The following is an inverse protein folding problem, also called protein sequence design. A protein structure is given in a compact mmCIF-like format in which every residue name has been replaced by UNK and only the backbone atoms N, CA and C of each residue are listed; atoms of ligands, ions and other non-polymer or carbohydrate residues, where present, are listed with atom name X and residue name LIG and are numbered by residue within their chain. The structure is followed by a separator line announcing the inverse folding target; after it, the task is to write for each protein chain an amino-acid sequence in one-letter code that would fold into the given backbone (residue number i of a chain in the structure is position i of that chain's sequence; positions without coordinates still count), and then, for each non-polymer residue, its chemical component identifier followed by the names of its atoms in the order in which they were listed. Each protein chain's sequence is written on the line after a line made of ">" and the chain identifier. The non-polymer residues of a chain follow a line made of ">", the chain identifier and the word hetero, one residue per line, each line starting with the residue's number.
data_IF_007367203145
#
_entry.id   IF_007367203145
#
_cell.length_a   1.000
_cell.length_b   1.000
_cell.length_c   1.000
_cell.angle_alpha   90.00
_cell.angle_beta   90.00
_cell.angle_gamma   90.00
#
_symmetry.space_group_name_H-M   'P 1'
#
loop_
_entity.id
_entity.type
_entity.pdbx_description
1 polymer ?
#
# COMPACT_ATOMS: atom_id res chain seq x y z
N UNK A 1 7.22 2.06 -1.84
CA UNK A 1 5.78 2.03 -1.99
C UNK A 1 4.93 1.34 -2.62
N UNK A 2 3.94 -0.04 -2.69
CA UNK A 2 3.58 -0.64 -2.95
C UNK A 2 2.44 -0.15 -4.23
N UNK A 3 2.75 -0.52 -5.33
CA UNK A 3 2.32 0.50 -6.44
C UNK A 3 0.95 -0.18 -6.55
N UNK A 4 0.69 -1.59 -5.96
CA UNK A 4 -0.49 -2.22 -6.05
C UNK A 4 -1.32 -2.04 -4.32
N UNK A 5 -1.78 -1.34 -4.51
CA UNK A 5 -3.09 -1.19 -3.22
C UNK A 5 -4.13 -1.67 -3.65
N UNK A 6 -4.72 -2.75 -3.94
CA UNK A 6 -5.87 -3.63 -3.72
C UNK A 6 -7.28 -3.28 -5.16
N UNK A 7 -7.04 -1.93 -5.54
CA UNK A 7 -7.72 -1.69 -6.50
C UNK A 7 -7.71 -2.22 -7.67
N UNK A 8 -8.59 -3.22 -7.73
CA UNK A 8 -8.80 -4.47 -9.39
C UNK A 8 -8.18 -5.98 -8.56
N UNK A 9 -8.33 -6.01 -7.50
CA UNK A 9 -8.31 -7.34 -7.00
C UNK A 9 -10.20 -7.74 -7.12
N UNK A 10 -9.96 -9.65 -7.25
CA UNK A 10 -11.10 -9.82 -7.52
C UNK A 10 -11.84 -9.88 -6.66
N UNK A 11 -11.25 -9.40 -4.94
CA UNK A 11 -11.80 -10.09 -3.83
C UNK A 11 -12.84 -8.56 -3.56
N UNK A 12 -12.42 -7.95 -3.93
CA UNK A 12 -12.62 -6.19 -3.93
C UNK A 12 -14.09 -6.14 -5.11
N UNK A 13 -14.57 -6.27 -5.69
CA UNK A 13 -15.41 -6.51 -7.06
C UNK A 13 -16.57 -8.08 -5.80
N UNK A 14 -16.21 -8.89 -5.35
CA UNK A 14 -16.78 -9.82 -4.45
C UNK A 14 -17.40 -9.27 -3.18
N UNK A 15 -16.60 -8.36 -2.33
CA UNK A 15 -17.28 -7.83 -1.14
C UNK A 15 -18.07 -6.65 -1.68
N UNK A 16 -17.71 -5.95 -2.82
CA UNK A 16 -18.71 -4.91 -3.29
C UNK A 16 -20.47 -5.37 -4.19
N UNK A 17 -20.21 -6.94 -4.68
CA UNK A 17 -21.50 -7.58 -5.31
C UNK A 17 -21.79 -8.40 -4.38
N UNK A 18 -21.61 -8.50 -2.75
CA UNK A 18 -21.96 -9.05 -1.55
C UNK A 18 -22.63 -7.53 -0.72
N UNK A 19 -22.34 -6.86 -0.88
CA UNK A 19 -22.88 -5.49 -0.07
C UNK A 19 -24.44 -5.26 -0.88
N UNK A 20 -24.33 -5.35 -2.52
CA UNK A 20 -25.47 -4.69 -3.25
C UNK A 20 -26.48 -6.04 -3.06
N UNK A 21 -26.16 -7.15 -2.48
CA UNK A 21 -26.92 -8.09 -2.48
C UNK A 21 -27.15 -9.31 -3.96
N UNK A 22 -25.86 -8.91 -4.50
CA UNK A 22 -25.92 -9.64 -6.18
C UNK A 22 -25.01 -11.00 -6.19
N UNK A 23 -24.83 -11.69 -6.99
CA UNK A 23 -23.66 -12.68 -7.47
C UNK A 23 -23.05 -11.99 -8.33
N UNK A 24 -21.35 -12.21 -7.92
CA UNK A 24 -20.29 -11.59 -8.97
C UNK A 24 -20.37 -12.29 -9.59
N UNK A 25 -20.57 -14.02 -9.80
CA UNK A 25 -20.47 -15.38 -11.09
C UNK A 25 -21.64 -14.96 -11.76
N UNK A 26 -22.61 -14.60 -11.41
CA UNK A 26 -23.83 -14.51 -12.21
C UNK A 26 -24.70 -13.28 -12.67
N UNK A 27 -24.29 -12.36 -11.18
CA UNK A 27 -24.89 -11.11 -11.77
C UNK A 27 -24.52 -10.20 -12.14
N UNK A 28 -23.50 -10.05 -11.27
CA UNK A 28 -22.74 -8.69 -11.45
C UNK A 28 -22.06 -7.75 -12.89
N UNK A 29 -21.87 -8.77 -13.72
CA UNK A 29 -21.79 -8.19 -15.22
C UNK A 29 -23.05 -8.19 -16.48
N UNK A 30 -24.18 -9.12 -15.86
CA UNK A 30 -25.64 -8.50 -15.98
C UNK A 30 -25.89 -7.54 -15.99
N UNK A 31 -26.14 -6.94 -14.38
CA UNK A 31 -26.09 -5.55 -14.00
C UNK A 31 -25.52 -4.87 -15.14
N UNK A 32 -24.17 -4.73 -14.90
CA UNK A 32 -23.39 -3.58 -15.60
C UNK A 32 -23.36 -3.27 -16.80
N UNK A 33 -24.04 -5.00 -17.45
CA UNK A 33 -24.26 -4.11 -19.17
C UNK A 33 -25.58 -3.67 -18.96
N UNK A 34 -26.70 -3.54 -18.14
CA UNK A 34 -27.97 -3.20 -18.39
C UNK A 34 -27.39 -1.73 -17.98
N UNK A 35 -27.02 -1.24 -17.34
CA UNK A 35 -25.94 -0.29 -16.63
C UNK A 35 -26.28 0.90 -17.69
N UNK A 36 -26.99 1.73 -17.87
CA UNK A 36 -27.24 3.06 -19.31
C UNK A 36 -26.17 4.21 -18.83
N UNK A 37 -25.86 4.71 -17.39
CA UNK A 37 -25.34 5.92 -16.81
C UNK A 37 -24.11 5.22 -15.86
N UNK A 38 -22.94 4.69 -16.19
CA UNK A 38 -22.36 4.32 -15.51
C UNK A 38 -21.55 5.30 -14.19
N UNK A 39 -21.65 5.43 -13.17
CA UNK A 39 -21.36 5.99 -11.96
C UNK A 39 -19.81 6.63 -11.59
N UNK A 40 -19.43 7.40 -12.14
CA UNK A 40 -17.92 7.63 -11.53
C UNK A 40 -17.60 7.38 -10.24
N UNK A 41 -17.08 6.61 -9.80
CA UNK A 41 -16.76 6.32 -8.39
C UNK A 41 -15.49 6.66 -8.15
N UNK A 42 -14.79 7.37 -9.43
CA UNK A 42 -13.05 7.68 -9.33
C UNK A 42 -12.01 6.50 -9.56
N UNK A 43 -10.97 6.86 -9.77
CA UNK A 43 -9.48 6.05 -9.91
C UNK A 43 -8.75 5.82 -8.65
N UNK A 44 -8.40 6.22 -7.38
CA UNK A 44 -8.13 6.35 -6.53
C UNK A 44 -7.87 5.06 -5.77
N UNK A 45 -8.61 4.53 -4.36
CA UNK A 45 -7.84 3.50 -3.37
C UNK A 45 -9.40 2.78 -3.16
N UNK A 46 -10.06 1.36 -2.93
CA UNK A 46 -10.41 0.44 -3.15
C UNK A 46 -11.65 0.98 -1.91
N UNK A 47 -10.95 1.90 -0.92
CA UNK A 47 -11.89 2.52 0.55
C UNK A 47 -12.74 3.39 0.04
N UNK A 48 -11.62 4.13 -1.13
CA UNK A 48 -12.50 5.74 -1.04
C UNK A 48 -14.23 5.07 -2.21
N UNK A 49 -13.57 4.01 -3.28
CA UNK A 49 -14.62 3.60 -4.18
C UNK A 49 -15.74 2.62 -3.35
N UNK A 50 -15.59 1.99 -2.39
CA UNK A 50 -16.71 1.34 -1.30
C UNK A 50 -17.36 2.89 -0.91
N UNK A 51 -16.88 4.35 -0.28
CA UNK A 51 -17.64 5.37 -0.01
C UNK A 51 -18.66 5.41 -0.61
N UNK A 52 -18.02 5.74 -2.11
CA UNK A 52 -19.14 6.23 -3.31
C UNK A 52 -20.13 5.29 -3.65
N UNK A 53 -19.28 4.01 -3.46
CA UNK A 53 -20.35 2.87 -3.60
C UNK A 53 -22.13 3.02 -2.66
N UNK A 54 -21.29 2.89 -1.63
CA UNK A 54 -22.35 3.32 -0.29
C UNK A 54 -23.05 4.49 -0.66
N UNK A 55 -22.57 6.08 -1.08
CA UNK A 55 -23.17 6.75 -1.45
C UNK A 55 -24.00 7.09 -2.73
N UNK A 56 -23.83 6.12 -3.78
CA UNK A 56 -24.49 6.04 -4.81
C UNK A 56 -26.05 5.14 -4.54
N UNK A 57 -25.53 4.24 -3.48
CA UNK A 57 -26.75 3.19 -3.17
C UNK A 57 -27.65 4.37 -2.56
N UNK A 58 -27.34 4.95 -1.70
CA UNK A 58 -28.18 5.71 -0.55
C UNK A 58 -28.91 6.50 -1.69
N UNK A 59 -28.26 7.33 -2.77
CA UNK A 59 -29.03 8.47 -3.49
C UNK A 59 -30.21 7.29 -4.37
N UNK A 60 -29.91 6.15 -4.33
CA UNK A 60 -31.21 5.43 -5.10
C UNK A 60 -30.41 5.10 -6.79
N UNK A 61 -29.11 5.25 -6.99
CA UNK A 61 -28.80 5.08 -8.15
C UNK A 61 -28.68 3.15 -8.50
N UNK A 62 -29.42 3.42 -9.51
CA UNK A 62 -29.73 1.74 -10.05
C UNK A 62 -28.25 1.18 -10.03
N UNK A 63 -28.54 -0.46 -9.20
CA UNK A 63 -27.39 -1.21 -9.31
C UNK A 63 -26.52 -1.47 -10.89
N UNK A 64 -27.42 -1.78 -12.05
CA UNK A 64 -26.57 -1.50 -13.07
C UNK A 64 -25.51 -0.22 -13.57
N UNK A 65 -25.70 0.72 -13.02
CA UNK A 65 -25.07 1.54 -13.21
C UNK A 65 -23.67 2.02 -12.00
N UNK A 66 -23.84 1.38 -10.94
CA UNK A 66 -23.20 0.93 -10.13
C UNK A 66 -21.88 0.32 -10.65
N UNK A 67 -22.77 -1.26 -11.02
CA UNK A 67 -22.12 -2.58 -11.45
C UNK A 67 -20.95 -1.81 -12.78
N UNK A 68 -21.42 -0.96 -14.08
CA UNK A 68 -20.84 -0.27 -14.71
C UNK A 68 -19.50 0.40 -14.34
N UNK A 69 -20.08 1.31 -13.25
CA UNK A 69 -19.08 2.33 -12.77
C UNK A 69 -17.62 1.96 -12.13
N UNK A 70 -17.66 0.33 -11.41
CA UNK A 70 -17.04 -0.68 -10.65
C UNK A 70 -16.05 -0.86 -11.88
N UNK A 71 -16.46 -1.35 -13.07
CA UNK A 71 -16.23 -1.82 -14.20
C UNK A 71 -15.03 -1.02 -14.80
N UNK A 72 -15.51 0.28 -14.85
CA UNK A 72 -14.59 1.14 -15.32
C UNK A 72 -13.43 1.74 -14.61
N UNK A 73 -14.14 1.86 -13.24
CA UNK A 73 -13.14 2.37 -11.87
C UNK A 73 -11.85 1.40 -12.15
N UNK A 74 -11.90 0.31 -11.91
CA UNK A 74 -10.91 -0.67 -11.63
C UNK A 74 -9.96 -0.81 -13.29
N UNK A 75 -10.65 -0.47 -14.64
CA UNK A 75 -9.97 -0.71 -15.86
C UNK A 75 -9.18 0.87 -15.78
N UNK A 76 -9.60 1.78 -15.27
CA UNK A 76 -8.78 2.76 -15.18
C UNK A 76 -7.75 3.21 -14.02
N UNK A 77 -7.75 2.39 -12.45
CA UNK A 77 -6.79 2.48 -11.89
C UNK A 77 -5.65 2.00 -12.52
N UNK A 78 -6.01 0.79 -12.94
CA UNK A 78 -4.76 -0.21 -13.19
C UNK A 78 -4.28 0.38 -14.64
N UNK A 79 -4.75 1.01 -15.62
CA UNK A 79 -4.20 2.21 -16.45
C UNK A 79 -3.47 2.80 -16.22
N UNK A 80 -4.05 3.97 -14.81
CA UNK A 80 -3.08 4.79 -14.55
C UNK A 80 -2.28 4.70 -13.39
N UNK A 81 -2.20 3.69 -12.75
CA UNK A 81 -1.11 3.19 -11.11
C UNK A 81 -0.24 2.23 -11.98
N UNK A 82 -0.36 1.63 -12.54
CA UNK A 82 0.29 0.49 -12.83
C UNK A 82 0.91 0.04 -13.68
N UNK A 83 -0.09 0.48 -15.29
CA UNK A 83 0.58 1.14 -16.62
C UNK A 83 1.34 2.20 -15.90
N UNK A 84 0.52 3.43 -16.27
CA UNK A 84 1.06 4.85 -15.76
C UNK A 84 1.40 5.48 -17.50
N UNK A 85 2.64 5.47 -17.68
CA UNK A 85 3.08 6.12 -19.35
C UNK A 85 3.51 4.85 -19.84
N UNK A 86 3.75 3.93 -19.87
CA UNK A 86 3.81 2.74 -20.78
C UNK A 86 3.28 2.91 -21.99
N UNK A 87 3.58 2.38 -22.49
CA UNK A 87 3.02 2.08 -23.89
C UNK A 87 2.08 1.21 -24.29
N UNK A 88 0.86 1.31 -24.85
CA UNK A 88 0.21 -0.32 -24.57
C UNK A 88 0.08 -0.68 -26.31
N UNK A 89 0.73 -1.91 -26.63
CA UNK A 89 0.70 -2.37 -27.40
C UNK A 89 -0.58 -2.67 -28.07
N UNK A 90 -0.40 -3.52 -29.67
CA UNK A 90 -1.66 -3.97 -30.55
C UNK A 90 -2.45 -5.02 -29.74
N UNK A 91 -1.66 -6.39 -29.05
CA UNK A 91 -2.39 -6.98 -29.03
C UNK A 91 -2.06 -7.50 -27.24
N UNK A 92 -3.39 -7.07 -26.84
CA UNK A 92 -3.29 -7.16 -25.55
C UNK A 92 -3.95 -8.52 -25.10
N UNK A 93 -3.29 -8.83 -23.71
CA UNK A 93 -4.10 -10.12 -23.15
C UNK A 93 -4.44 -9.89 -21.58
N UNK A 94 -5.53 -10.09 -21.23
CA UNK A 94 -6.17 -10.20 -19.43
C UNK A 94 -5.86 -11.32 -19.15
N UNK A 95 -5.46 -11.43 -18.02
CA UNK A 95 -5.24 -12.71 -16.93
C UNK A 95 -5.59 -12.73 -15.71
N UNK A 96 -5.97 -13.54 -14.78
CA UNK A 96 -6.02 -13.41 -13.74
C UNK A 96 -7.07 -13.31 -13.26
N UNK A 97 -8.22 -13.50 -11.87
CA UNK A 97 -9.77 -14.15 -11.99
C UNK A 97 -10.42 -12.98 -12.47
N UNK A 98 -10.12 -11.79 -12.22
CA UNK A 98 -10.85 -10.90 -12.60
C UNK A 98 -11.11 -10.29 -14.10
N UNK A 99 -10.27 -11.33 -15.00
CA UNK A 99 -10.29 -11.35 -16.20
C UNK A 99 -11.76 -12.64 -16.38
N UNK A 100 -11.91 -13.10 -15.85
CA UNK A 100 -13.44 -13.94 -15.86
C UNK A 100 -14.72 -12.91 -16.07
N UNK A 101 -14.13 -11.83 -15.41
CA UNK A 101 -15.86 -11.02 -15.26
C UNK A 101 -15.87 -10.13 -16.74
N UNK A 102 -16.52 -10.37 -17.68
CA UNK A 102 -17.47 -9.62 -18.75
C UNK A 102 -17.18 -7.97 -18.75
N UNK A 103 -17.86 -7.64 -17.92
CA UNK A 103 -17.91 -5.96 -17.44
C UNK A 103 -16.21 -5.44 -17.41
N UNK A 104 -15.58 -5.91 -16.50
CA UNK A 104 -14.34 -5.31 -16.21
C UNK A 104 -13.65 -5.42 -17.77
N UNK A 105 -13.61 -6.55 -18.55
CA UNK A 105 -12.94 -6.84 -19.98
C UNK A 105 -13.79 -5.44 -20.84
N UNK A 106 -14.82 -5.51 -20.95
CA UNK A 106 -15.24 -4.20 -21.42
C UNK A 106 -15.19 -2.96 -21.69
N UNK A 107 -14.96 -2.78 -20.51
CA UNK A 107 -14.31 -1.66 -19.92
C UNK A 107 -12.84 -1.42 -20.19
N UNK A 108 -12.13 -2.12 -20.01
CA UNK A 108 -11.06 -1.96 -20.74
C UNK A 108 -10.93 -2.09 -22.65
N UNK A 109 -12.07 -2.44 -23.08
CA UNK A 109 -11.73 -2.13 -24.71
C UNK A 109 -12.15 -1.18 -24.77
N UNK A 110 -13.31 -0.53 -24.11
CA UNK A 110 -13.97 0.69 -24.14
C UNK A 110 -13.13 2.32 -24.09
N UNK A 111 -12.15 1.60 -23.03
CA UNK A 111 -11.06 2.72 -22.92
C UNK A 111 -9.63 2.59 -23.39
N UNK A 112 -9.73 1.61 -23.88
CA UNK A 112 -8.37 1.78 -24.49
C UNK A 112 -8.76 1.51 -26.39
N UNK A 113 -10.09 1.44 -26.46
CA UNK A 113 -10.82 1.18 -28.16
C UNK A 113 -9.48 0.09 -29.08
N UNK A 114 -9.26 -0.85 -28.12
CA UNK A 114 -8.72 -2.07 -28.58
C UNK A 114 -9.14 -3.52 -28.52
N UNK A 115 -9.53 -4.83 -28.66
CA UNK A 115 -10.03 -5.79 -28.27
C UNK A 115 -8.67 -6.11 -26.99
N UNK A 116 -9.55 -6.99 -26.39
CA UNK A 116 -8.88 -7.10 -24.82
C UNK A 116 -8.88 -8.83 -25.21
N UNK A 117 -8.05 -9.65 -25.29
CA UNK A 117 -7.98 -11.31 -25.17
C UNK A 117 -7.97 -12.02 -23.83
N UNK A 118 -8.64 -12.42 -23.93
CA UNK A 118 -8.91 -13.60 -22.33
C UNK A 118 -9.31 -15.07 -22.86
N UNK A 119 -8.26 -15.57 -22.32
CA UNK A 119 -7.81 -16.96 -22.47
C UNK A 119 -9.13 -17.32 -21.50
N UNK A 120 -9.81 -18.98 -21.72
CA UNK A 120 -10.67 -19.74 -20.99
C UNK A 120 -9.99 -20.06 -19.92
N UNK A 121 -8.43 -20.64 -19.85
CA UNK A 121 -7.44 -20.31 -18.62
C UNK A 121 -7.34 -19.38 -18.03
N UNK A 122 -7.66 -18.07 -17.71
CA UNK A 122 -7.02 -16.61 -17.17
C UNK A 122 -7.01 -17.46 -15.51
N UNK A 123 -7.38 -18.45 -15.39
CA UNK A 123 -7.77 -18.33 -13.48
C UNK A 123 -6.13 -19.35 -13.33
N UNK A 124 -5.74 -20.31 -14.52
CA UNK A 124 -4.55 -20.79 -14.00
C UNK A 124 -3.52 -20.67 -14.74
N UNK A 125 -3.40 -19.35 -15.61
CA UNK A 125 -2.46 -19.26 -16.49
C UNK A 125 -0.55 -18.95 -16.13
N UNK A 126 -0.79 -18.73 -14.66
CA UNK A 126 0.42 -18.70 -13.69
C UNK A 126 0.82 -20.34 -13.62
N UNK A 127 0.30 -21.37 -13.78
CA UNK A 127 0.03 -22.58 -12.87
C UNK A 127 1.17 -23.07 -14.45
N UNK A 128 -0.04 -22.96 -15.90
CA UNK A 128 0.39 -23.09 -17.48
C UNK A 128 1.61 -22.75 -17.55
N UNK A 129 1.86 -21.02 -16.70
CA UNK A 129 3.41 -20.44 -17.47
C UNK A 129 4.46 -21.58 -16.32
N UNK A 130 4.60 -21.97 -15.61
CA UNK A 130 5.51 -22.42 -14.90
C UNK A 130 5.50 -24.03 -15.32
N UNK A 131 4.69 -24.44 -16.04
CA UNK A 131 5.20 -25.99 -16.15
C UNK A 131 5.60 -25.59 -17.82
N UNK A 132 5.55 -24.46 -18.64
CA UNK A 132 6.32 -24.25 -19.90
C UNK A 132 7.48 -23.82 -19.78
N UNK A 133 7.77 -23.17 -18.78
CA UNK A 133 9.37 -22.50 -18.69
C UNK A 133 9.55 -23.74 -17.96
N UNK A 134 9.73 -24.61 -17.00
CA UNK A 134 9.98 -25.95 -17.09
C UNK A 134 10.50 -26.83 -18.39
N UNK A 135 9.41 -26.57 -19.16
CA UNK A 135 9.28 -27.35 -20.21
C UNK A 135 11.08 -27.09 -21.17
N UNK A 136 10.66 -25.30 -21.44
CA UNK A 136 11.49 -24.74 -22.04
C UNK A 136 12.89 -24.68 -21.46
N UNK A 137 13.21 -25.18 -20.48
CA UNK A 137 14.46 -25.39 -19.62
C UNK A 137 15.08 -26.45 -19.95
N UNK A 138 14.39 -27.71 -20.35
CA UNK A 138 14.61 -29.07 -20.49
C UNK A 138 15.06 -29.79 -19.17
N UNK A 139 14.30 -31.09 -19.05
CA UNK A 139 14.62 -31.35 -17.78
C UNK A 139 15.75 -31.98 -17.15
N UNK A 140 16.68 -31.20 -17.81
CA UNK A 140 18.28 -31.68 -17.61
C UNK A 140 18.58 -30.73 -16.09
N UNK A 141 18.39 -29.66 -15.81
CA UNK A 141 18.85 -28.66 -14.90
C UNK A 141 18.12 -29.00 -13.64
N UNK A 142 19.16 -29.22 -12.45
CA UNK A 142 18.76 -29.53 -11.48
C UNK A 142 18.23 -28.09 -10.49
N UNK A 143 16.61 -28.54 -9.91
CA UNK A 143 15.80 -27.45 -9.51
C UNK A 143 16.25 -27.16 -8.24
N UNK A 144 16.48 -25.79 -7.76
CA UNK A 144 16.73 -25.32 -6.40
C UNK A 144 16.04 -25.40 -5.30
N UNK A 145 14.45 -26.00 -5.85
CA UNK A 145 13.06 -27.09 -4.82
C UNK A 145 13.84 -27.63 -4.22
N UNK A 146 14.28 -27.45 -2.68
CA UNK A 146 14.41 -28.08 -1.67
C UNK A 146 13.48 -29.81 -1.13
N UNK A 147 12.25 -29.73 -2.10
CA UNK A 147 11.25 -31.11 -1.66
C UNK A 147 10.42 -30.17 -0.96
N UNK A 148 9.17 -30.96 -0.22
CA UNK A 148 8.24 -30.69 0.52
C UNK A 148 8.97 -31.21 1.74
N UNK A 149 9.87 -32.31 2.03
CA UNK A 149 9.89 -32.89 3.14
C UNK A 149 11.03 -31.93 4.14
N UNK A 150 11.30 -30.18 2.98
CA UNK A 150 12.05 -29.60 3.59
C UNK A 150 11.54 -28.24 4.98
N UNK A 151 9.83 -29.05 5.10
CA UNK A 151 8.62 -28.41 5.74
C UNK A 151 8.60 -28.84 6.65
N UNK A 152 9.51 -29.99 6.78
CA UNK A 152 8.85 -30.85 8.29
C UNK A 152 9.09 -30.00 9.70
N UNK A 153 10.57 -29.86 9.56
CA UNK A 153 11.10 -29.42 10.87
C UNK A 153 11.77 -27.76 10.77
N UNK A 154 10.61 -26.94 10.29
CA UNK A 154 10.30 -25.80 10.83
C UNK A 154 10.71 -24.90 12.21
N UNK A 155 11.48 -24.18 12.57
CA UNK A 155 11.60 -23.44 14.11
C UNK A 155 11.23 -22.37 13.71
N UNK A 156 9.88 -21.81 13.95
CA UNK A 156 9.43 -20.40 14.37
C UNK A 156 9.57 -19.93 15.58
N UNK A 157 10.40 -18.48 15.11
CA UNK A 157 10.14 -17.66 16.27
C UNK A 157 10.02 -16.17 15.49
N UNK A 158 9.80 -15.18 16.89
CA UNK A 158 9.67 -14.14 15.76
C UNK A 158 10.86 -12.81 16.81
N UNK A 159 11.14 -12.07 16.70
CA UNK A 159 11.59 -10.91 17.79
C UNK A 159 11.16 -9.59 17.04
N UNK A 160 11.23 -8.37 18.04
CA UNK A 160 11.34 -6.73 17.94
C UNK A 160 12.40 -6.24 17.57
N UNK A 161 12.38 -5.78 16.32
CA UNK A 161 13.71 -5.52 15.51
C UNK A 161 14.02 -3.73 16.11
N UNK A 162 14.26 -3.30 16.92
CA UNK A 162 15.11 -2.07 17.51
C UNK A 162 15.40 -1.07 16.37
N UNK A 163 15.21 -1.04 15.17
CA UNK A 163 16.28 -0.52 14.29
C UNK A 163 16.04 0.74 13.66
N UNK A 164 14.70 0.52 14.10
CA UNK A 164 14.00 2.44 13.90
C UNK A 164 12.82 2.23 14.86
N UNK A 165 12.62 3.71 14.40
CA UNK A 165 10.61 3.44 15.48
C UNK A 165 9.61 2.56 15.31
N UNK A 166 9.64 2.02 13.91
CA UNK A 166 8.94 1.47 13.55
C UNK A 166 8.71 0.17 14.34
N UNK A 167 10.09 -0.30 15.02
CA UNK A 167 9.96 -1.67 16.02
C UNK A 167 8.72 -2.70 15.60
N UNK A 168 9.05 -3.05 14.03
CA UNK A 168 8.60 -4.37 13.45
C UNK A 168 8.55 -5.84 14.03
N UNK A 169 7.88 -6.78 14.18
CA UNK A 169 7.99 -8.10 14.39
C UNK A 169 8.47 -8.70 13.12
N UNK A 170 9.33 -9.36 13.29
CA UNK A 170 10.47 -10.01 12.43
C UNK A 170 10.17 -11.24 12.73
N UNK A 171 9.60 -12.33 11.81
CA UNK A 171 9.60 -13.59 12.03
C UNK A 171 10.42 -14.24 11.60
N UNK A 172 11.16 -15.07 11.76
CA UNK A 172 12.49 -16.31 11.56
C UNK A 172 12.20 -17.87 11.59
N UNK A 173 12.25 -18.42 10.46
CA UNK A 173 11.92 -19.74 10.29
C UNK A 173 13.55 -20.41 10.15
N UNK A 174 13.50 -20.93 11.25
CA UNK A 174 14.91 -21.70 10.86
C UNK A 174 15.04 -23.27 10.66
N UNK A 175 16.16 -23.68 9.84
CA UNK A 175 16.03 -24.85 9.17
C UNK A 175 17.26 -24.96 8.70
N UNK A 176 17.92 -26.20 9.28
CA UNK A 176 19.06 -27.26 8.91
C UNK A 176 20.36 -26.19 9.18
N UNK A 177 20.31 -25.30 10.25
CA UNK A 177 21.19 -24.13 10.41
C UNK A 177 21.11 -22.88 9.87
N UNK A 178 19.82 -22.73 8.84
CA UNK A 178 19.80 -21.57 7.91
C UNK A 178 18.62 -21.04 7.92
N UNK A 179 18.58 -19.42 8.19
CA UNK A 179 17.46 -18.64 8.92
C UNK A 179 17.06 -17.70 7.54
N UNK A 180 15.68 -17.65 7.44
CA UNK A 180 14.84 -16.95 6.45
C UNK A 180 14.11 -16.07 7.63
N UNK A 181 13.98 -15.02 7.10
CA UNK A 181 13.66 -13.93 7.55
C UNK A 181 12.08 -12.99 6.69
N UNK A 182 11.05 -12.80 7.56
CA UNK A 182 10.11 -12.36 6.79
C UNK A 182 9.32 -11.66 7.96
N UNK A 183 8.34 -10.54 7.16
CA UNK A 183 7.54 -9.18 7.90
C UNK A 183 8.00 -7.96 8.51
N UNK A 184 9.89 -8.00 8.04
CA UNK A 184 10.54 -6.60 8.29
C UNK A 184 9.89 -5.78 7.39
N UNK A 185 9.57 -4.44 7.53
CA UNK A 185 9.19 -3.46 7.01
C UNK A 185 10.30 -2.64 5.96
N UNK A 186 11.31 -2.40 6.26
CA UNK A 186 12.22 -1.96 6.02
C UNK A 186 13.32 -2.51 4.88
N UNK A 187 12.68 -4.16 4.60
CA UNK A 187 13.89 -5.38 4.57
C UNK A 187 15.31 -5.67 4.56
N UNK A 188 15.46 -5.02 6.01
CA UNK A 188 16.67 -5.21 6.49
C UNK A 188 17.15 -6.17 6.60
N UNK A 189 16.47 -7.09 7.11
CA UNK A 189 16.47 -8.81 7.05
C UNK A 189 16.01 -9.53 6.06
N UNK A 190 15.26 -9.18 5.51
CA UNK A 190 14.63 -10.22 4.02
C UNK A 190 15.52 -10.14 2.96
N UNK A 191 16.38 -8.76 2.89
CA UNK A 191 17.48 -8.95 2.08
C UNK A 191 18.40 -9.62 1.66
N UNK A 192 18.88 -9.74 3.60
CA UNK A 192 20.22 -10.75 3.94
C UNK A 192 20.41 -12.08 3.01
N UNK A 193 20.11 -12.03 1.41
CA UNK A 193 20.69 -12.99 1.04
C UNK A 193 20.49 -12.75 -0.97
N UNK A 194 20.41 -11.46 -0.90
CA UNK A 194 21.00 -11.01 -1.66
C UNK A 194 22.49 -10.21 -1.81
N UNK A 195 23.41 -10.62 -2.23
CA UNK A 195 24.71 -10.20 -2.58
C UNK A 195 24.75 -8.89 -2.14
N UNK A 196 24.89 -8.66 -0.68
CA UNK A 196 25.26 -7.11 -0.18
C UNK A 196 26.67 -6.27 -0.76
N UNK A 197 26.07 -5.47 -1.59
CA UNK A 197 26.92 -4.17 -1.65
C UNK A 197 27.22 -3.93 -0.06
N UNK A 198 28.57 -3.73 -0.43
CA UNK A 198 29.52 -3.17 0.66
C UNK A 198 28.77 -2.10 1.62
N UNK A 199 28.22 -2.67 2.81
CA UNK A 199 27.48 -1.57 3.98
C UNK A 199 28.53 -0.24 4.15
N UNK A 200 29.77 -0.30 3.65
CA UNK A 200 31.05 1.07 4.07
C UNK A 200 30.53 2.09 3.19
N UNK A 201 29.12 1.82 2.16
CA UNK A 201 28.94 3.26 1.56
C UNK A 201 27.61 3.33 1.89
N UNK A 202 26.83 3.19 2.53
CA UNK A 202 25.34 3.62 3.05
C UNK A 202 25.28 4.94 2.86
N UNK A 203 24.97 5.93 1.56
CA UNK A 203 24.54 7.40 1.42
C UNK A 203 24.08 8.01 2.81
N UNK A 204 24.87 8.99 3.00
CA UNK A 204 24.04 9.74 4.22
C UNK A 204 22.36 9.78 4.61
N UNK A 205 22.13 9.41 5.69
CA UNK A 205 20.50 9.14 6.18
C UNK A 205 20.37 10.77 5.97
N UNK A 206 20.38 11.34 4.74
CA UNK A 206 19.18 12.61 4.80
C UNK A 206 17.94 12.81 5.24
N UNK A 207 17.28 11.62 5.56
CA UNK A 207 16.09 12.00 6.43
C UNK A 207 16.42 12.33 7.95
N UNK A 208 17.34 11.78 8.62
CA UNK A 208 18.28 12.43 9.92
C UNK A 208 18.46 13.73 9.80
N UNK A 209 19.19 13.81 8.97
CA UNK A 209 19.87 15.04 8.93
C UNK A 209 18.73 16.43 8.87
N UNK A 210 17.56 16.13 7.66
CA UNK A 210 16.63 16.71 7.91
C UNK A 210 15.51 17.10 8.74
N UNK A 211 15.35 15.81 9.21
CA UNK A 211 14.88 15.72 10.73
C UNK A 211 15.84 16.92 11.78
N UNK A 212 16.77 16.57 11.94
CA UNK A 212 17.90 16.88 12.87
C UNK A 212 17.95 19.03 12.46
N UNK A 213 17.81 19.17 11.24
CA UNK A 213 17.93 20.45 11.06
C UNK A 213 16.64 21.31 11.17
N UNK A 214 15.20 20.92 11.22
CA UNK A 214 14.17 20.94 11.72
C UNK A 214 14.17 21.13 13.39
N UNK A 215 14.48 19.62 13.72
CA UNK A 215 14.11 20.48 14.84
C UNK A 215 15.44 21.30 15.90
N UNK A 216 16.28 21.58 15.37
CA UNK A 216 17.16 22.39 15.78
C UNK A 216 16.84 24.06 16.25
N UNK A 217 15.32 24.27 15.30
CA UNK A 217 14.77 25.67 15.36
C UNK A 217 14.04 25.71 17.09
N UNK A 218 14.21 24.35 17.56
CA UNK A 218 13.15 24.45 19.13
C UNK A 218 14.26 24.33 19.84
N UNK A 219 15.06 24.08 20.03
CA UNK A 219 16.76 24.73 20.43
C UNK A 219 16.79 25.98 21.74
N UNK A 220 17.01 25.85 22.94
CA UNK A 220 16.90 27.20 23.58
C UNK A 220 17.69 28.18 23.41
N UNK A 221 18.85 28.21 22.26
CA UNK A 221 19.57 28.75 22.01
C UNK A 221 19.42 29.75 20.71
N UNK A 222 18.39 29.11 19.71
CA UNK A 222 18.55 29.53 18.34
C UNK A 222 17.71 30.80 18.17
N UNK A 223 18.47 31.73 18.20
CA UNK A 223 18.22 33.35 17.43
C UNK A 223 17.91 34.01 18.74
N UNK A 224 18.67 33.97 19.83
CA UNK A 224 18.46 34.70 21.20
C UNK A 224 18.12 36.29 20.98
N UNK A 225 16.95 36.99 21.20
CA UNK A 225 16.67 38.34 21.58
C UNK A 225 15.72 38.21 22.39
N UNK A 226 15.97 38.86 23.82
CA UNK A 226 15.85 38.79 25.28
C UNK A 226 15.20 38.48 26.18
N UNK A 227 15.90 38.52 26.71
CA UNK A 227 15.74 38.09 28.43
C UNK A 227 14.81 38.79 29.19
N UNK A 228 13.05 38.17 29.09
CA UNK A 228 12.17 38.55 29.57
C UNK A 228 11.35 37.05 29.79
N UNK A 229 10.80 37.21 30.56
CA UNK A 229 9.38 35.81 31.26
C UNK A 229 8.60 35.89 29.31
N UNK A 230 9.21 34.50 29.03
CA UNK A 230 8.58 34.14 27.56
C UNK A 230 7.10 33.30 27.85
N UNK A 231 6.23 33.41 27.83
CA UNK A 231 5.49 32.02 27.27
C UNK A 231 5.79 30.91 26.57
N UNK A 232 5.59 30.08 27.14
CA UNK A 232 5.68 28.95 26.36
C UNK A 232 4.32 27.98 25.69
N UNK A 233 4.71 27.65 24.34
CA UNK A 233 4.20 26.96 23.91
C UNK A 233 4.36 25.58 23.08
N UNK A 234 4.01 24.51 23.65
CA UNK A 234 3.71 23.17 23.17
C UNK A 234 3.86 22.89 21.38
N UNK A 235 4.25 22.05 20.73
CA UNK A 235 4.15 21.64 19.37
C UNK A 235 4.38 20.07 19.27
N UNK A 236 3.24 19.18 19.00
CA UNK A 236 3.29 17.99 19.26
C UNK A 236 4.10 17.13 17.73
N UNK A 237 5.14 16.38 18.13
CA UNK A 237 5.81 15.74 16.92
C UNK A 237 4.66 14.39 16.10
N UNK A 238 3.91 15.50 15.17
CA UNK A 238 2.60 14.85 14.34
C UNK A 238 3.27 15.13 12.91
N UNK A 239 2.95 14.23 12.39
CA UNK A 239 3.22 13.97 10.64
C UNK A 239 3.22 15.14 9.80
N UNK A 240 1.88 16.08 10.47
CA UNK A 240 1.30 17.22 9.45
C UNK A 240 2.15 18.13 9.99
N UNK A 241 2.60 18.25 11.53
CA UNK A 241 3.58 19.82 11.72
C UNK A 241 4.74 19.50 11.33
N UNK A 242 5.42 18.24 11.53
CA UNK A 242 6.62 17.91 10.79
C UNK A 242 7.66 18.31 9.71
N UNK A 243 6.79 18.56 8.62
CA UNK A 243 7.26 19.21 7.47
C UNK A 243 7.69 21.16 7.99
N UNK A 244 6.64 21.62 8.50
CA UNK A 244 6.73 22.88 8.63
C UNK A 244 7.12 23.19 10.38
N UNK A 245 8.40 22.08 10.77
CA UNK A 245 9.11 22.92 12.22
C UNK A 245 9.62 23.92 12.20
N UNK A 246 10.47 24.32 11.18
CA UNK A 246 11.33 25.32 11.02
C UNK A 246 10.14 26.58 10.72
N UNK A 247 9.27 26.60 9.99
CA UNK A 247 8.02 27.90 10.40
C UNK A 247 7.01 28.20 11.47
N UNK A 248 7.18 27.48 12.27
CA UNK A 248 6.39 27.21 13.31
C UNK A 248 7.59 27.60 14.48
N UNK A 249 8.74 27.12 14.34
CA UNK A 249 9.92 27.28 15.57
C UNK A 249 9.67 28.52 15.63
N UNK A 250 9.99 29.27 14.28
CA UNK A 250 10.28 30.71 14.31
C UNK A 250 8.90 31.77 13.84
N UNK A 251 7.94 31.10 13.66
CA UNK A 251 6.63 31.67 13.83
C UNK A 251 6.69 32.51 15.36
N UNK A 252 6.57 31.55 16.02
CA UNK A 252 6.14 31.41 17.60
C UNK A 252 7.35 32.79 18.34
N UNK A 253 8.29 32.66 17.90
CA UNK A 253 9.19 32.90 18.59
C UNK A 253 9.39 34.96 17.72
N UNK A 254 9.14 34.66 16.67
CA UNK A 254 8.88 36.25 16.34
C UNK A 254 8.17 36.89 17.32
N UNK A 255 6.83 36.13 17.51
CA UNK A 255 5.99 36.66 18.32
C UNK A 255 5.99 36.96 20.01
N UNK A 256 7.17 36.62 20.14
CA UNK A 256 7.15 36.48 21.95
C UNK A 256 6.85 35.40 22.73
N UNK A 257 7.16 34.27 22.30
CA UNK A 257 6.46 33.11 22.86
C UNK A 257 8.18 32.10 22.55
N UNK A 258 8.28 31.21 23.68
CA UNK A 258 9.29 29.67 23.15
C UNK A 258 8.54 28.53 22.65
N UNK A 259 8.99 28.34 21.79
CA UNK A 259 8.50 27.12 21.20
C UNK A 259 8.95 26.00 21.78
N UNK A 260 8.26 24.61 22.54
CA UNK A 260 8.57 23.34 23.00
C UNK A 260 8.25 22.20 22.21
N UNK A 261 8.85 21.68 21.19
CA UNK A 261 8.79 20.19 20.66
C UNK A 261 8.56 19.12 21.56
N UNK A 262 7.20 17.91 21.75
CA UNK A 262 7.42 17.12 22.42
C UNK A 262 8.38 16.32 21.87
N UNK A 263 8.45 14.92 23.12
CA UNK A 263 9.34 14.29 23.53
C UNK A 263 9.35 13.35 21.95
N UNK A 264 10.03 12.66 21.62
CA UNK A 264 10.03 11.67 20.50
C UNK A 264 8.86 10.26 21.33
N UNK A 265 7.98 9.97 20.45
CA UNK A 265 7.05 9.12 21.15
C UNK A 265 7.42 8.03 21.85
N UNK A 266 7.32 7.56 23.50
CA UNK A 266 7.47 6.28 23.92
C UNK A 266 5.78 5.59 24.21
N UNK A 267 6.35 4.27 24.61
CA UNK A 267 5.18 3.78 25.52
C UNK A 267 4.19 4.19 26.73
N UNK A 268 4.85 5.10 27.16
CA UNK A 268 5.08 5.90 28.12
C UNK A 268 3.79 7.04 28.16
N UNK A 269 4.39 7.68 27.03
CA UNK A 269 3.76 9.35 26.20
C UNK A 269 2.41 9.00 25.30
N UNK A 270 2.56 7.38 25.05
CA UNK A 270 1.49 7.24 24.63
C UNK A 270 0.07 6.77 24.99
N UNK A 271 0.49 5.92 26.23
CA UNK A 271 -0.33 5.78 27.73
C UNK A 271 -1.32 6.90 28.24
N UNK A 272 -0.42 7.67 28.79
CA UNK A 272 -0.82 9.46 29.02
C UNK A 272 -1.57 9.60 27.83
N UNK A 273 -1.05 9.99 26.48
CA UNK A 273 -1.97 10.26 25.47
C UNK A 273 -3.54 9.54 25.95
N UNK A 274 -3.47 8.76 25.52
CA UNK A 274 -4.92 7.60 25.62
C UNK A 274 -5.48 8.08 26.82
N UNK A 275 -5.43 7.95 27.95
CA UNK A 275 -5.98 8.67 29.37
C UNK A 275 -6.79 9.66 28.77
N UNK A 276 -6.09 11.13 27.80
CA UNK A 276 -6.38 12.25 27.68
C UNK A 276 -7.04 12.42 26.42
N UNK A 277 -7.85 11.59 25.63
CA UNK A 277 -8.56 11.32 24.62
C UNK A 277 -9.78 11.38 24.90
N UNK A 278 -10.40 12.33 24.46
CA UNK A 278 -11.65 13.00 24.74
C UNK A 278 -12.99 11.71 24.62
N UNK A 279 -13.38 10.84 25.35
CA UNK A 279 -14.20 9.71 25.35
C UNK A 279 -15.05 10.12 24.24
N UNK A 280 -14.98 9.26 22.64
CA UNK A 280 -15.56 9.32 21.68
C UNK A 280 -16.75 8.19 22.20
#
# INVERSE_FOLDING_TARGET
>A
MNKVCAAGTGSFLEEQAQEMGISIRNDFSRHAFSGKRPVDLGSHCTVFMETEVCSAMQKGVEIGDICSGLAYSIARNYLEKVVGNKTIGKNIAFQGGVASNRAVVAAFEQILQKPVRVSPFNRITGAIGAALAIRGRGLGHSSIFRGLDCVRDLIFSTFKCGGCSNNCEVGVIEQSGSKIFFGDTCERYTSQGAESSDDSQLPPNLAEEYMAGCESYFRTDFGKKNSGKTKLIGLPRGSTIMGFLPFWGTFFREIGWTPVLSECTSSEIFRLGQKNLPAT
#
